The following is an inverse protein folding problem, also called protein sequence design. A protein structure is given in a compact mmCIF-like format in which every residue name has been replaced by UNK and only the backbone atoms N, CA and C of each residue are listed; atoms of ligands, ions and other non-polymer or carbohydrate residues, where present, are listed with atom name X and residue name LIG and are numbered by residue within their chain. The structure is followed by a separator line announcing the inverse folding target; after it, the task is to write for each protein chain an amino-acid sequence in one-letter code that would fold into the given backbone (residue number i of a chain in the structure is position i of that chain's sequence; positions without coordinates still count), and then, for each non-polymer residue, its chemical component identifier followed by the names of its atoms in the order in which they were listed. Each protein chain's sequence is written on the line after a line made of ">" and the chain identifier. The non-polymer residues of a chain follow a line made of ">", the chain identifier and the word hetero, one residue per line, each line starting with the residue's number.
data_IF_813386871080
#
_entry.id   IF_813386871080
#
_cell.length_a   1.000
_cell.length_b   1.000
_cell.length_c   1.000
_cell.angle_alpha   90.00
_cell.angle_beta   90.00
_cell.angle_gamma   90.00
#
_symmetry.space_group_name_H-M   'P 1'
#
loop_
_entity.id
_entity.type
_entity.pdbx_description
1 polymer ?
#
# COMPACT_ATOMS: atom_id res chain seq x y z
N UNK A 1 -17.39 -10.52 5.50
CA UNK A 1 -18.15 -9.70 7.04
C UNK A 1 -18.59 -8.51 5.86
N UNK A 2 -18.08 -7.96 4.98
CA UNK A 2 -18.55 -6.52 4.47
C UNK A 2 -19.35 -6.56 3.26
N UNK A 3 -18.80 -7.77 2.16
CA UNK A 3 -19.44 -7.75 0.90
C UNK A 3 -18.77 -7.29 -0.29
N UNK A 4 -18.83 -7.67 -1.42
CA UNK A 4 -18.57 -6.84 -2.25
C UNK A 4 -18.66 -5.16 -2.03
N UNK A 5 -17.83 -4.39 -2.06
CA UNK A 5 -18.04 -3.15 -2.07
C UNK A 5 -18.77 -2.43 -3.63
N UNK A 6 -18.72 -2.95 -4.98
CA UNK A 6 -19.31 -2.34 -5.49
C UNK A 6 -21.28 -2.79 -5.64
N UNK A 7 -21.16 -4.10 -5.36
CA UNK A 7 -22.66 -4.45 -5.08
C UNK A 7 -23.18 -3.95 -4.09
N UNK A 8 -22.42 -3.66 -2.30
CA UNK A 8 -22.34 -3.12 -1.36
C UNK A 8 -23.50 -3.91 -0.76
N UNK A 9 -23.80 -5.38 -0.64
CA UNK A 9 -25.31 -5.89 -0.86
C UNK A 9 -25.57 -5.83 1.40
N UNK A 10 -24.65 -5.12 1.84
CA UNK A 10 -25.27 -4.59 3.32
C UNK A 10 -25.54 -3.17 3.49
N UNK A 11 -25.40 -2.78 2.18
CA UNK A 11 -26.08 -1.16 2.02
C UNK A 11 -25.29 -0.17 3.18
N UNK A 12 -24.02 -0.42 3.27
CA UNK A 12 -23.49 0.63 3.88
C UNK A 12 -23.77 1.93 3.73
N UNK A 13 -23.26 2.99 4.17
CA UNK A 13 -23.18 4.60 3.83
C UNK A 13 -21.94 4.44 2.65
N UNK A 14 -22.27 5.05 1.41
CA UNK A 14 -20.84 5.11 0.55
C UNK A 14 -20.36 6.60 0.48
N UNK A 15 -19.03 6.58 0.64
CA UNK A 15 -18.22 7.96 0.67
C UNK A 15 -16.89 8.23 -0.48
N UNK A 16 -16.51 8.91 -0.96
CA UNK A 16 -15.22 8.68 -1.41
C UNK A 16 -13.78 8.35 -0.38
N UNK A 17 -13.10 7.85 -1.60
CA UNK A 17 -11.70 7.74 -0.75
C UNK A 17 -11.15 9.42 0.01
N UNK A 18 -11.24 10.19 -0.97
CA UNK A 18 -11.11 11.38 -0.83
C UNK A 18 -11.42 12.32 1.01
N UNK A 19 -12.54 11.78 1.02
CA UNK A 19 -13.45 12.31 1.93
C UNK A 19 -12.36 11.09 3.69
N UNK A 20 -12.23 10.28 3.45
CA UNK A 20 -11.68 9.56 4.76
C UNK A 20 -9.79 9.70 4.41
N UNK A 21 -9.68 10.40 3.63
CA UNK A 21 -7.77 10.54 3.83
C UNK A 21 -7.30 11.79 4.35
N UNK A 22 -6.50 11.48 5.61
CA UNK A 22 -5.46 12.42 6.49
C UNK A 22 -4.70 12.99 5.28
N UNK A 23 -4.00 12.38 4.33
CA UNK A 23 -3.03 12.69 3.74
C UNK A 23 -2.40 11.72 2.92
N UNK A 24 -1.73 12.42 1.80
CA UNK A 24 -1.06 11.33 0.43
C UNK A 24 0.31 12.15 0.22
N UNK A 25 1.11 11.33 0.90
CA UNK A 25 2.47 11.54 0.51
C UNK A 25 3.64 10.65 -0.77
N UNK A 26 3.84 11.47 -2.06
CA UNK A 26 4.30 10.94 -2.65
C UNK A 26 5.75 10.34 -1.94
N UNK A 27 6.66 9.50 -2.07
CA UNK A 27 8.12 9.38 -2.14
C UNK A 27 8.95 10.50 -3.39
N UNK A 28 10.37 10.14 -3.90
CA UNK A 28 11.03 10.84 -4.35
C UNK A 28 11.84 9.73 -5.47
N UNK A 29 12.05 9.33 -6.28
CA UNK A 29 12.90 8.74 -7.27
C UNK A 29 14.40 9.14 -6.82
N UNK A 30 14.87 8.16 -6.97
CA UNK A 30 16.65 8.22 -6.88
C UNK A 30 16.86 7.24 -7.22
N UNK A 31 18.23 7.28 -8.05
CA UNK A 31 19.04 6.31 -8.76
C UNK A 31 20.43 5.61 -7.82
N UNK A 32 20.21 3.98 -8.26
CA UNK A 32 20.48 3.48 -7.09
C UNK A 32 21.16 1.89 -7.69
N UNK A 33 21.65 0.88 -6.90
CA UNK A 33 22.49 -0.28 -7.47
C UNK A 33 21.62 -0.97 -6.98
N UNK A 34 21.11 -2.66 -7.54
CA UNK A 34 20.67 -3.30 -6.90
C UNK A 34 21.78 -4.37 -6.66
N UNK A 35 22.38 -4.02 -5.35
CA UNK A 35 23.34 -4.72 -4.39
C UNK A 35 22.69 -4.98 -2.93
N UNK A 36 23.37 -5.58 -1.87
CA UNK A 36 22.96 -5.61 -0.45
C UNK A 36 23.41 -4.65 0.03
N UNK A 37 22.68 -3.81 1.02
CA UNK A 37 22.65 -2.74 1.83
C UNK A 37 23.70 -2.84 2.76
N UNK A 38 24.40 -1.83 2.83
CA UNK A 38 25.30 -1.80 3.95
C UNK A 38 25.32 -1.58 4.90
N UNK A 39 25.75 -1.35 6.56
CA UNK A 39 25.43 -0.55 7.45
C UNK A 39 25.17 0.97 6.89
N UNK A 40 24.61 1.67 7.50
CA UNK A 40 24.56 3.49 7.46
C UNK A 40 23.87 3.52 6.02
N UNK A 41 23.81 2.33 5.08
CA UNK A 41 23.36 2.93 4.11
C UNK A 41 22.48 3.38 4.10
N UNK A 42 21.30 4.27 2.74
CA UNK A 42 19.93 4.58 2.81
C UNK A 42 19.90 3.83 1.62
N UNK A 43 18.45 3.13 1.18
CA UNK A 43 17.91 2.46 0.00
C UNK A 43 16.85 3.11 -0.54
N UNK A 44 16.56 3.01 -1.62
CA UNK A 44 15.24 3.27 -2.33
C UNK A 44 14.04 1.83 -2.94
N UNK A 45 12.81 2.26 -2.01
CA UNK A 45 12.14 0.97 -2.94
C UNK A 45 12.17 0.97 -3.83
N UNK A 46 11.50 -0.38 -4.56
CA UNK A 46 11.15 -0.53 -5.81
C UNK A 46 9.60 -0.67 -6.01
N UNK A 47 8.85 -0.74 -7.07
CA UNK A 47 7.70 -1.32 -6.64
C UNK A 47 6.93 -2.08 -6.42
N UNK A 48 8.38 -3.34 -6.75
CA UNK A 48 7.93 -4.73 -6.18
C UNK A 48 8.11 -4.78 -5.03
N UNK A 49 7.89 -3.65 -4.24
CA UNK A 49 8.22 -3.75 -2.48
C UNK A 49 6.94 -3.89 -2.25
N UNK A 50 6.00 -3.55 -3.12
CA UNK A 50 4.63 -3.63 -2.64
C UNK A 50 2.85 -4.40 -4.10
N UNK A 51 3.76 -4.93 -4.86
CA UNK A 51 3.17 -5.59 -5.65
C UNK A 51 2.62 -6.56 -5.37
N UNK A 52 2.67 -7.41 -4.71
CA UNK A 52 2.27 -8.77 -4.49
C UNK A 52 1.16 -8.56 -2.76
N UNK A 53 0.82 -7.16 -2.59
CA UNK A 53 -0.02 -6.83 -1.83
C UNK A 53 0.34 -6.59 -0.13
N UNK A 54 1.65 -7.65 0.03
CA UNK A 54 2.28 -7.40 1.29
C UNK A 54 3.70 -6.88 1.38
N UNK A 55 4.34 -6.25 2.06
CA UNK A 55 5.62 -5.57 2.01
C UNK A 55 7.04 -5.97 2.19
N UNK A 56 7.61 -6.06 1.06
CA UNK A 56 8.92 -6.36 0.89
C UNK A 56 10.22 -5.82 1.17
N UNK A 57 10.32 -5.63 2.49
CA UNK A 57 11.47 -5.00 2.55
C UNK A 57 12.95 -5.10 2.14
N UNK A 58 13.03 -5.85 1.15
CA UNK A 58 13.88 -6.60 0.40
C UNK A 58 14.13 -5.97 -1.15
N UNK A 59 13.23 -5.53 -1.60
CA UNK A 59 12.87 -5.09 -2.87
C UNK A 59 13.06 -3.29 -2.77
N UNK A 60 14.61 -3.44 -2.72
CA UNK A 60 15.10 -1.78 -2.81
C UNK A 60 16.58 -1.95 -3.51
N UNK A 61 16.88 -0.94 -4.13
CA UNK A 61 18.14 -0.34 -4.55
C UNK A 61 19.10 0.71 -4.10
N UNK A 62 20.00 0.30 -3.67
CA UNK A 62 21.29 0.82 -2.58
C UNK A 62 21.17 2.36 -3.20
N UNK A 63 21.01 3.52 -2.65
CA UNK A 63 21.15 4.95 -3.45
C UNK A 63 22.63 5.34 -3.31
N UNK A 64 22.69 5.78 -4.80
CA UNK A 64 24.23 5.76 -5.08
C UNK A 64 25.00 7.52 -5.07
N UNK A 65 23.58 8.00 -5.10
CA UNK A 65 23.64 9.85 -4.95
C UNK A 65 22.77 9.85 -4.37
N UNK A 66 22.66 10.80 -3.11
CA UNK A 66 21.58 11.91 -2.79
C UNK A 66 21.24 12.92 -3.03
N UNK A 67 22.37 13.28 -3.50
CA UNK A 67 22.27 15.02 -4.01
C UNK A 67 21.01 15.67 -4.43
N UNK A 68 20.11 14.94 -5.28
CA UNK A 68 18.95 15.22 -6.23
C UNK A 68 17.80 14.86 -5.22
N UNK A 69 17.90 14.27 -4.02
CA UNK A 69 16.59 14.12 -3.02
C UNK A 69 16.74 15.52 -2.39
N UNK A 70 15.48 15.46 -2.92
CA UNK A 70 14.69 17.17 -2.21
C UNK A 70 13.72 16.55 -0.88
N UNK A 71 12.95 15.07 -0.60
CA UNK A 71 12.16 14.91 0.10
C UNK A 71 12.64 12.97 0.64
N UNK A 72 12.59 13.06 1.79
CA UNK A 72 12.81 11.77 2.04
C UNK A 72 11.24 11.33 2.87
N UNK A 73 11.13 10.01 2.26
CA UNK A 73 9.70 9.73 3.34
C UNK A 73 9.95 8.40 3.07
N UNK A 74 9.73 7.60 4.36
CA UNK A 74 10.14 6.61 5.09
C UNK A 74 9.05 5.73 5.37
N UNK A 75 8.45 4.47 5.02
CA UNK A 75 7.78 3.53 5.22
C UNK A 75 7.33 3.62 7.36
N UNK A 76 6.58 3.68 7.74
CA UNK A 76 6.13 3.88 9.58
C UNK A 76 5.37 2.64 9.52
N UNK A 77 5.37 2.69 10.72
CA UNK A 77 4.45 1.32 11.26
C UNK A 77 3.27 1.71 11.31
N UNK A 78 1.90 1.00 10.63
CA UNK A 78 0.49 1.86 10.71
C UNK A 78 0.77 2.31 9.11
N UNK A 79 1.08 2.71 8.64
CA UNK A 79 1.07 3.21 7.06
C UNK A 79 0.80 2.31 6.37
N UNK A 80 -0.49 2.86 5.28
CA UNK A 80 -0.82 1.68 4.12
C UNK A 80 0.17 3.02 2.80
N UNK A 81 0.67 1.56 2.12
CA UNK A 81 1.61 2.18 0.81
C UNK A 81 0.36 1.76 -0.59
N UNK A 82 0.64 2.79 -1.12
CA UNK A 82 0.15 2.25 -2.49
C UNK A 82 0.59 2.11 -3.95
N UNK A 83 0.66 1.40 -4.70
CA UNK A 83 1.27 1.45 -5.90
C UNK A 83 0.47 2.28 -7.06
N UNK A 84 1.02 3.50 -7.16
CA UNK A 84 0.05 4.65 -8.12
C UNK A 84 0.64 3.94 -9.71
N UNK A 85 1.77 3.19 -10.06
CA UNK A 85 2.51 3.43 -10.95
C UNK A 85 2.89 1.90 -11.33
N UNK A 86 2.38 1.09 -12.05
CA UNK A 86 2.45 -0.44 -12.99
C UNK A 86 1.91 -0.98 -13.86
N UNK A 87 1.71 -2.54 -14.36
CA UNK A 87 0.80 -2.90 -15.12
C UNK A 87 -0.46 -2.87 -14.90
N UNK A 88 -1.16 -3.13 -15.69
CA UNK A 88 -2.71 -3.20 -15.71
C UNK A 88 -3.50 -3.83 -14.89
N UNK A 89 -3.17 -5.07 -14.53
CA UNK A 89 -3.19 -5.90 -13.19
C UNK A 89 -2.91 -5.50 -12.21
N UNK A 90 -1.65 -4.60 -12.18
CA UNK A 90 -0.97 -4.94 -10.68
C UNK A 90 -1.04 -3.51 -9.94
N UNK A 91 -1.57 -2.44 -11.01
CA UNK A 91 -1.86 -0.80 -10.49
C UNK A 91 -3.08 -1.19 -9.33
N UNK A 92 -2.48 -0.40 -8.74
CA UNK A 92 -3.46 0.14 -7.16
C UNK A 92 -2.94 -1.31 -6.06
N UNK A 93 -2.18 -1.82 -6.01
CA UNK A 93 -1.31 -2.58 -5.17
C UNK A 93 -0.92 -2.15 -3.92
N UNK A 94 -1.15 -2.75 -2.81
CA UNK A 94 -1.55 -1.96 -1.57
C UNK A 94 -0.98 -2.99 -0.49
N UNK A 95 0.29 -2.38 0.77
CA UNK A 95 0.38 -3.39 1.94
C UNK A 95 0.31 -2.43 2.64
N UNK A 96 0.18 -2.86 4.45
CA UNK A 96 0.45 -1.87 5.77
C UNK A 96 1.71 -2.75 5.99
N UNK A 97 2.70 -1.34 6.75
CA UNK A 97 3.66 -1.58 7.04
C UNK A 97 3.52 -1.91 8.67
N UNK A 98 4.48 -3.06 8.83
CA UNK A 98 4.47 -3.15 10.36
C UNK A 98 5.47 -2.91 11.21
N UNK A 99 6.17 -2.57 10.87
CA UNK A 99 7.82 -1.92 11.69
C UNK A 99 8.21 -0.51 10.71
N UNK A 100 9.09 0.62 11.18
CA UNK A 100 9.73 1.15 11.13
C UNK A 100 10.74 1.13 10.00
N UNK A 101 11.04 2.02 8.88
CA UNK A 101 12.00 2.11 8.44
C UNK A 101 12.99 2.77 7.84
N UNK A 102 13.42 3.55 8.84
CA UNK A 102 14.21 4.94 8.81
C UNK A 102 15.51 4.58 7.36
N UNK A 103 15.81 4.14 7.21
CA UNK A 103 16.75 3.77 5.79
C UNK A 103 16.55 3.25 4.97
N UNK A 104 14.97 3.09 4.39
CA UNK A 104 14.15 2.86 3.23
C UNK A 104 13.09 3.95 2.56
N UNK A 105 13.60 4.30 1.60
CA UNK A 105 13.26 5.72 1.25
C UNK A 105 11.58 4.80 0.07
N UNK A 106 10.85 5.82 0.07
CA UNK A 106 9.56 5.55 -0.79
C UNK A 106 10.43 6.44 -2.28
N UNK A 107 10.05 5.63 -3.46
CA UNK A 107 9.65 6.05 -4.44
C UNK A 107 8.51 6.87 -4.87
N UNK A 108 8.45 8.15 -6.12
CA UNK A 108 7.28 8.85 -6.46
C UNK A 108 6.50 8.26 -6.72
N UNK A 109 6.51 6.25 -7.18
CA UNK A 109 5.38 5.71 -7.47
C UNK A 109 5.02 4.85 -6.54
N UNK A 110 5.18 5.02 -5.34
CA UNK A 110 4.84 4.55 -4.13
C UNK A 110 4.14 5.76 -3.43
N UNK A 111 3.37 5.46 -3.10
CA UNK A 111 2.64 6.85 -2.27
C UNK A 111 2.42 6.03 -0.37
N UNK A 112 2.61 6.99 0.55
CA UNK A 112 1.95 6.72 2.10
C UNK A 112 0.46 7.24 2.27
N UNK A 113 -0.13 6.74 2.52
CA UNK A 113 -1.79 7.13 2.62
C UNK A 113 -1.99 7.02 3.41
N UNK A 114 -2.56 8.20 4.56
CA UNK A 114 -2.97 8.25 6.29
C UNK A 114 -4.34 8.41 5.88
N UNK A 115 -5.08 8.35 6.89
CA UNK A 115 -6.33 7.88 6.73
C UNK A 115 -7.19 9.14 7.67
N UNK A 116 -8.50 9.17 7.78
CA UNK A 116 -8.78 10.12 9.47
C UNK A 116 -9.30 9.20 10.06
N UNK A 117 -9.26 9.21 11.63
CA UNK A 117 -10.21 8.39 12.42
C UNK A 117 -11.67 7.74 12.58
N UNK A 118 -11.88 8.06 11.34
CA UNK A 118 -13.88 6.95 10.73
C UNK A 118 -13.50 6.04 10.28
N UNK A 119 -12.42 5.70 9.12
CA UNK A 119 -11.56 4.33 8.84
C UNK A 119 -10.62 3.79 9.27
N UNK A 120 -10.36 2.31 9.71
CA UNK A 120 -9.40 1.61 9.62
C UNK A 120 -8.22 1.17 9.05
N UNK A 121 -7.22 0.88 8.69
CA UNK A 121 -6.38 1.13 7.94
C UNK A 121 -6.46 -0.49 7.61
N UNK A 122 -6.61 -1.10 8.21
CA UNK A 122 -6.97 -2.69 8.04
C UNK A 122 -7.48 -3.23 7.13
N UNK A 123 -9.39 -2.36 7.36
CA UNK A 123 -10.31 -2.15 6.67
C UNK A 123 -10.28 -1.03 4.99
N UNK A 124 -9.18 -0.67 5.39
CA UNK A 124 -8.79 0.29 3.59
C UNK A 124 -8.10 -0.57 3.08
N UNK A 125 -7.10 -1.39 3.96
CA UNK A 125 -6.22 -2.20 2.84
C UNK A 125 -7.12 -3.34 2.14
N UNK A 126 -8.32 -3.49 3.02
CA UNK A 126 -9.10 -4.67 2.25
C UNK A 126 -9.79 -3.79 1.17
N UNK A 127 -10.66 -3.06 1.13
CA UNK A 127 -11.58 -2.69 0.32
C UNK A 127 -10.64 -2.11 -0.46
N UNK A 128 -9.63 -1.26 -0.87
CA UNK A 128 -8.63 -0.98 -1.80
C UNK A 128 -8.26 -1.99 -2.77
N UNK A 129 -8.26 -3.23 -2.12
CA UNK A 129 -7.35 -4.55 -2.82
C UNK A 129 -8.89 -5.67 -3.83
N UNK A 130 -10.13 -5.32 -3.10
CA UNK A 130 -11.03 -5.86 -3.81
C UNK A 130 -11.00 -5.58 -5.14
N UNK A 131 -10.94 -7.04 -6.23
CA UNK A 131 -10.96 -6.88 -7.55
C UNK A 131 -11.59 -5.63 -8.20
N UNK A 132 -13.30 -5.56 -8.15
CA UNK A 132 -13.99 -4.77 -8.43
C UNK A 132 -13.28 -3.32 -8.11
N UNK A 133 -12.82 -2.72 -7.11
CA UNK A 133 -12.07 -1.70 -6.69
C UNK A 133 -10.43 -1.24 -7.67
N UNK A 134 -10.15 -2.30 -7.90
CA UNK A 134 -8.91 -2.51 -8.55
C UNK A 134 -9.18 -2.09 -9.73
N UNK A 135 -10.31 -3.26 -10.29
CA UNK A 135 -10.38 -2.36 -11.93
C UNK A 135 -11.28 -1.42 -11.72
N UNK A 136 -11.32 -0.39 -11.10
CA UNK A 136 -11.75 1.16 -11.38
C UNK A 136 -10.62 1.84 -11.15
N UNK A 137 -9.15 1.66 -10.80
CA UNK A 137 -8.06 2.16 -10.57
C UNK A 137 -7.52 2.30 -11.66
N UNK A 138 -7.38 0.92 -12.16
CA UNK A 138 -6.94 0.45 -13.99
C UNK A 138 -7.70 0.89 -14.94
N UNK A 139 -9.60 1.40 -14.69
CA UNK A 139 -10.27 1.63 -15.78
C UNK A 139 -9.69 3.32 -15.54
N UNK A 140 -9.56 4.12 -14.87
CA UNK A 140 -9.58 5.29 -14.41
C UNK A 140 -8.13 5.76 -14.42
N UNK A 141 -6.96 4.83 -14.71
CA UNK A 141 -5.36 5.19 -15.39
C UNK A 141 -5.04 5.85 -16.70
N UNK A 142 -3.76 6.24 -16.86
CA UNK A 142 -3.79 6.91 -17.82
C UNK A 142 -2.46 6.13 -18.35
N UNK A 143 -1.87 5.97 -19.44
CA UNK A 143 -0.83 5.29 -20.10
C UNK A 143 -1.29 4.92 -21.39
N UNK A 144 0.09 4.94 -22.23
CA UNK A 144 -0.49 4.42 -23.82
C UNK A 144 0.58 3.03 -24.46
N UNK A 145 0.87 2.26 -23.33
CA UNK A 145 2.07 1.49 -24.06
C UNK A 145 1.63 0.15 -22.92
N UNK A 146 1.01 -0.08 -22.31
CA UNK A 146 -0.08 -1.61 -21.60
C UNK A 146 1.32 -1.68 -20.74
N UNK A 147 2.35 -1.24 -20.73
CA UNK A 147 3.50 -1.69 -19.60
C UNK A 147 3.58 -0.71 -18.45
N UNK A 148 2.68 0.11 -18.49
CA UNK A 148 2.82 1.44 -17.14
C UNK A 148 1.77 2.45 -17.20
N UNK A 149 0.42 1.67 -16.03
CA UNK A 149 -0.79 2.70 -16.13
C UNK A 149 -0.50 3.49 -14.58
N UNK A 150 -0.60 4.76 -14.87
CA UNK A 150 -0.67 5.74 -13.68
C UNK A 150 -1.94 6.11 -13.32
N UNK A 151 -2.25 6.15 -11.62
CA UNK A 151 -3.45 6.80 -10.93
C UNK A 151 -2.98 8.11 -10.69
N UNK A 152 -3.64 8.93 -10.75
CA UNK A 152 -3.74 10.05 -10.45
C UNK A 152 -4.27 9.97 -8.76
N UNK A 153 -3.84 11.21 -7.99
CA UNK A 153 -4.27 11.47 -7.06
C UNK A 153 -5.88 11.97 -7.05
N UNK A 154 -6.08 12.69 -7.66
CA UNK A 154 -7.34 13.22 -7.89
C UNK A 154 -8.43 11.94 -8.47
N UNK A 155 -7.90 10.85 -9.15
CA UNK A 155 -8.54 10.30 -9.75
C UNK A 155 -8.75 8.74 -8.40
N UNK A 156 -7.82 8.57 -7.70
CA UNK A 156 -7.98 7.88 -6.27
C UNK A 156 -8.70 8.28 -5.28
N UNK A 157 -8.64 9.68 -5.13
CA UNK A 157 -9.99 10.32 -4.30
C UNK A 157 -11.18 10.52 -4.77
N UNK A 158 -11.22 10.11 -5.89
CA UNK A 158 -12.59 10.29 -6.69
C UNK A 158 -13.25 8.89 -6.61
N UNK A 159 -12.92 7.82 -6.52
CA UNK A 159 -13.20 6.75 -5.94
C UNK A 159 -14.19 6.51 -4.47
N UNK A 160 -15.80 5.62 -4.86
CA UNK A 160 -16.51 5.88 -3.82
C UNK A 160 -16.21 4.06 -3.55
N UNK A 161 -16.42 4.31 -2.54
CA UNK A 161 -16.41 2.76 -1.60
C UNK A 161 -16.87 3.05 -0.12
N UNK A 162 -17.90 1.72 0.42
CA UNK A 162 -18.68 1.66 1.26
C UNK A 162 -17.90 1.76 2.34
N UNK A 163 -18.23 2.95 3.48
CA UNK A 163 -17.82 3.00 4.75
C UNK A 163 -18.90 2.49 5.95
N UNK A 164 -18.58 1.11 6.13
CA UNK A 164 -19.00 0.30 7.51
C UNK A 164 -19.11 1.06 8.33
N UNK A 165 -19.83 1.11 9.79
CA UNK A 165 -19.27 1.51 10.85
C UNK A 165 -18.10 1.48 11.46
N UNK A 166 -17.32 2.18 11.92
CA UNK A 166 -16.01 1.82 12.71
C UNK A 166 -15.54 0.27 13.58
N UNK A 167 -16.75 0.20 14.21
CA UNK A 167 -17.01 -1.01 15.23
C UNK A 167 -16.64 -2.37 14.25
N UNK A 168 -17.48 -2.72 13.46
CA UNK A 168 -16.97 -3.63 12.47
C UNK A 168 -15.36 -3.58 11.98
N UNK A 169 -15.19 -2.59 11.20
CA UNK A 169 -13.72 -1.86 10.98
C UNK A 169 -12.84 -2.59 11.78
N UNK A 170 -13.35 -2.03 12.88
CA UNK A 170 -12.31 -3.02 14.28
C UNK A 170 -12.24 -4.31 14.88
N UNK A 171 -13.46 -5.19 14.55
CA UNK A 171 -13.71 -6.03 14.64
C UNK A 171 -13.05 -6.84 13.11
N UNK A 172 -13.00 -6.19 12.22
CA UNK A 172 -12.24 -7.12 11.34
C UNK A 172 -10.86 -6.91 11.09
N UNK A 173 -10.26 -6.10 11.89
CA UNK A 173 -8.83 -5.54 11.99
C UNK A 173 -8.46 -6.64 12.81
N UNK A 174 -8.93 -7.05 14.31
CA UNK A 174 -8.38 -8.18 14.93
C UNK A 174 -8.51 -9.02 14.21
N UNK A 175 -9.49 -9.46 13.68
CA UNK A 175 -9.29 -11.20 13.32
C UNK A 175 -8.29 -11.18 12.09
N UNK A 176 -8.06 -10.13 11.31
CA UNK A 176 -6.81 -9.83 10.46
C UNK A 176 -5.32 -9.90 11.10
N UNK A 177 -5.28 -9.45 12.46
CA UNK A 177 -3.93 -9.18 13.25
C UNK A 177 -3.84 -10.72 13.39
N UNK A 178 -5.08 -11.54 13.93
CA UNK A 178 -4.80 -12.51 14.32
C UNK A 178 -4.56 -13.59 13.86
N UNK A 179 -4.39 -13.63 12.38
CA UNK A 179 -4.47 -14.72 11.29
C UNK A 179 -2.53 -14.75 11.10
N UNK A 180 -2.40 -13.38 10.75
CA UNK A 180 -1.24 -12.87 10.54
C UNK A 180 -0.37 -13.78 11.52
N UNK A 181 -0.67 -13.34 12.90
CA UNK A 181 0.00 -14.06 13.62
C UNK A 181 0.07 -15.71 13.90
N UNK A 182 -0.33 -15.92 13.36
CA UNK A 182 -0.53 -17.54 13.34
C UNK A 182 -0.08 -17.78 12.07
N UNK A 183 0.08 -17.41 10.88
CA UNK A 183 0.55 -17.46 10.15
C UNK A 183 2.65 -17.61 9.99
N UNK A 184 2.56 -16.14 10.74
CA UNK A 184 3.86 -16.01 11.28
C UNK A 184 4.66 -16.94 12.14
N UNK A 185 4.03 -17.29 13.76
CA UNK A 185 4.23 -18.52 14.31
C UNK A 185 4.46 -19.89 13.72
N UNK A 186 3.58 -20.50 12.45
CA UNK A 186 3.62 -21.57 11.69
C UNK A 186 4.75 -21.69 10.24
N UNK A 187 4.96 -20.19 9.96
CA UNK A 187 6.51 -20.27 9.14
C UNK A 187 7.67 -20.53 9.84
N UNK A 188 7.55 -20.19 11.15
CA UNK A 188 8.73 -20.36 11.96
C UNK A 188 8.80 -21.80 12.92
N UNK A 189 8.26 -22.41 12.91
CA UNK A 189 7.93 -23.63 13.02
C UNK A 189 8.35 -24.47 11.93
N UNK A 190 7.90 -24.22 10.77
CA UNK A 190 8.52 -25.01 9.74
C UNK A 190 10.14 -25.01 9.24
N UNK A 191 10.40 -23.83 9.80
CA UNK A 191 11.83 -23.50 9.65
C UNK A 191 13.28 -23.74 10.44
N UNK A 192 12.01 -24.26 11.60
CA UNK A 192 12.92 -24.79 12.88
C UNK A 192 13.07 -26.72 12.80
N UNK A 193 12.42 -26.91 11.65
CA UNK A 193 12.33 -28.93 11.47
C UNK A 193 13.26 -28.78 10.09
N UNK A 194 14.09 -28.30 9.72
CA UNK A 194 14.88 -28.57 8.50
C UNK A 194 16.41 -27.86 8.92
#
# INVERSE_FOLDING_TARGET
>A
MFGDPTSNPKSWNKDTIGSVVKSITAGWSANGEVRERREGEKAVLKVSAVTQGYFKSDEYKVISDDTDIKKYVFPEKGDLLFSRANTREMVGATCIIHNDYPDLLLPDKLWKVLFVDRVNVFYMKYVLSEPTIRAEFSAKSTGTSGSMYNVSMDKFKKICIPIPPLEFQNKFADFVKQVDKLKFEMKKSLKNEL
#
